data_IF_435611276225
#
_entry.id   IF_435611276225
#
_cell.length_a   1.000
_cell.length_b   1.000
_cell.length_c   1.000
_cell.angle_alpha   90.00
_cell.angle_beta   90.00
_cell.angle_gamma   90.00
#
_symmetry.space_group_name_H-M   'P 1'
#
loop_
_entity.id
_entity.type
_entity.pdbx_description
1 polymer ?
#
# COMPACT_ATOMS: atom_id res chain seq x y z
N UNK A 1 0.70 -26.21 -32.75
CA UNK A 1 0.91 -24.82 -32.18
C UNK A 1 1.92 -24.09 -33.17
N UNK A 2 1.61 -23.22 -34.12
CA UNK A 2 3.24 -22.64 -34.17
C UNK A 2 4.47 -21.99 -33.10
N UNK A 3 5.28 -22.13 -33.38
CA UNK A 3 6.57 -21.53 -32.00
C UNK A 3 6.04 -20.20 -31.79
N UNK A 4 5.54 -19.36 -32.73
CA UNK A 4 5.44 -18.07 -32.80
C UNK A 4 3.50 -17.85 -31.62
N UNK A 5 3.13 -18.99 -31.59
CA UNK A 5 1.59 -18.62 -30.27
C UNK A 5 2.20 -18.96 -29.32
N UNK A 6 3.58 -19.69 -28.59
CA UNK A 6 4.05 -19.46 -27.62
C UNK A 6 4.35 -18.25 -27.43
N UNK A 7 4.93 -17.31 -27.73
CA UNK A 7 6.19 -16.21 -27.63
C UNK A 7 5.13 -14.71 -27.62
N UNK A 8 3.85 -14.64 -28.54
CA UNK A 8 3.52 -13.57 -28.88
C UNK A 8 1.72 -14.22 -28.96
N UNK A 9 1.31 -12.88 -28.04
CA UNK A 9 -0.43 -12.69 -27.99
C UNK A 9 -0.87 -12.75 -29.37
N UNK A 10 -2.22 -13.27 -29.64
CA UNK A 10 -3.00 -13.75 -30.79
C UNK A 10 -3.67 -12.27 -30.85
N UNK A 11 -3.72 -11.87 -29.68
CA UNK A 11 -5.15 -10.28 -29.59
C UNK A 11 -4.41 -9.13 -28.46
N UNK A 12 -4.75 -8.04 -28.55
CA UNK A 12 -4.67 -7.32 -27.31
C UNK A 12 -5.38 -7.90 -26.24
N UNK A 13 -6.19 -8.43 -26.42
CA UNK A 13 -6.45 -8.58 -24.84
C UNK A 13 -5.99 -9.74 -23.75
N UNK A 14 -4.84 -10.30 -24.31
CA UNK A 14 -3.76 -11.56 -23.99
C UNK A 14 -4.37 -12.70 -23.56
N UNK A 15 -5.45 -12.95 -24.59
CA UNK A 15 -5.95 -14.32 -24.20
C UNK A 15 -4.54 -15.17 -24.45
N UNK A 16 -4.24 -15.68 -23.80
CA UNK A 16 -2.81 -16.49 -23.56
C UNK A 16 -3.16 -17.93 -22.77
N UNK A 17 -3.04 -18.70 -24.11
CA UNK A 17 -2.72 -20.36 -23.87
C UNK A 17 -1.75 -20.66 -22.61
N UNK A 18 -2.57 -22.01 -21.52
CA UNK A 18 -1.91 -22.18 -20.53
C UNK A 18 -0.40 -22.39 -21.01
N UNK A 19 -0.04 -23.54 -22.12
CA UNK A 19 1.25 -23.99 -22.21
C UNK A 19 1.98 -22.44 -23.13
N UNK A 20 1.86 -21.52 -23.44
CA UNK A 20 2.19 -20.28 -23.16
C UNK A 20 2.58 -19.59 -22.19
N UNK A 21 1.72 -19.66 -20.88
CA UNK A 21 2.09 -18.84 -19.78
C UNK A 21 2.99 -20.12 -18.95
N UNK A 22 3.09 -21.40 -19.21
CA UNK A 22 4.17 -22.29 -18.27
C UNK A 22 5.26 -21.60 -19.36
N UNK A 23 5.67 -22.08 -20.59
CA UNK A 23 6.67 -21.88 -21.17
C UNK A 23 7.58 -20.34 -20.80
N UNK A 24 6.75 -19.36 -21.21
CA UNK A 24 7.16 -17.59 -21.02
C UNK A 24 7.47 -17.55 -19.10
N UNK A 25 6.52 -18.09 -18.35
CA UNK A 25 7.22 -18.12 -16.88
C UNK A 25 7.92 -19.39 -16.75
N UNK A 26 8.80 -20.22 -17.23
CA UNK A 26 9.85 -20.93 -17.20
C UNK A 26 11.12 -20.20 -17.56
N UNK A 27 10.54 -19.57 -18.43
CA UNK A 27 12.09 -18.72 -19.15
C UNK A 27 12.03 -18.23 -18.49
N UNK A 28 11.36 -17.14 -17.98
CA UNK A 28 11.67 -15.87 -16.96
C UNK A 28 12.68 -16.35 -15.78
N UNK A 29 11.68 -17.67 -15.66
CA UNK A 29 12.66 -18.01 -13.97
C UNK A 29 13.88 -18.78 -14.72
N UNK A 30 13.99 -18.84 -15.64
CA UNK A 30 15.68 -19.43 -15.89
C UNK A 30 16.67 -18.80 -15.73
N UNK A 31 16.35 -17.28 -16.76
CA UNK A 31 17.39 -16.23 -16.99
C UNK A 31 17.15 -15.31 -15.51
N UNK A 32 16.57 -15.66 -14.63
CA UNK A 32 16.43 -15.08 -13.48
C UNK A 32 17.38 -15.86 -12.16
N UNK A 33 17.29 -17.12 -12.72
CA UNK A 33 18.47 -18.32 -12.00
C UNK A 33 19.72 -17.72 -12.07
N UNK A 34 19.82 -17.94 -13.96
CA UNK A 34 21.07 -17.73 -14.75
C UNK A 34 22.28 -16.47 -13.93
N UNK A 35 21.15 -15.16 -13.86
CA UNK A 35 21.37 -13.84 -13.34
C UNK A 35 21.83 -13.79 -12.20
N UNK A 36 20.83 -14.47 -11.28
CA UNK A 36 20.94 -14.58 -10.04
C UNK A 36 22.62 -15.78 -9.44
N UNK A 37 22.83 -17.02 -10.48
CA UNK A 37 23.81 -17.85 -10.34
C UNK A 37 25.33 -16.89 -11.00
N UNK A 38 25.18 -16.14 -11.47
CA UNK A 38 25.97 -15.10 -11.97
C UNK A 38 26.50 -13.97 -11.42
N UNK A 39 25.36 -13.50 -10.53
CA UNK A 39 25.67 -12.32 -9.64
C UNK A 39 26.25 -13.11 -8.34
N UNK A 40 25.76 -13.91 -7.66
CA UNK A 40 26.52 -14.76 -6.61
C UNK A 40 28.08 -15.33 -6.87
N UNK A 41 27.71 -15.67 -8.12
CA UNK A 41 29.29 -16.07 -8.30
C UNK A 41 30.41 -15.07 -8.89
N UNK A 42 29.99 -13.76 -8.66
CA UNK A 42 31.28 -12.89 -7.99
C UNK A 42 31.26 -12.57 -6.93
N UNK A 43 30.24 -12.88 -5.87
CA UNK A 43 30.52 -12.44 -4.24
C UNK A 43 31.40 -13.65 -3.35
N UNK A 44 32.44 -12.79 -3.11
CA UNK A 44 33.14 -13.92 -2.28
C UNK A 44 31.75 -14.13 -0.91
N UNK A 45 31.12 -14.61 -0.90
CA UNK A 45 30.15 -14.41 0.57
C UNK A 45 29.86 -16.23 0.30
N UNK A 46 30.48 -16.77 1.76
CA UNK A 46 30.12 -17.23 2.81
C UNK A 46 28.37 -17.53 3.30
N UNK A 47 27.78 -18.25 2.48
CA UNK A 47 26.14 -18.36 2.68
C UNK A 47 25.98 -18.89 4.29
N UNK A 48 25.47 -18.75 5.47
CA UNK A 48 25.40 -19.04 6.77
C UNK A 48 24.06 -20.29 6.07
N UNK A 49 23.19 -19.91 5.27
CA UNK A 49 22.10 -20.65 4.94
C UNK A 49 20.64 -20.28 6.13
N UNK A 50 20.07 -21.37 6.10
CA UNK A 50 18.96 -21.32 7.16
C UNK A 50 19.68 -21.05 8.77
N UNK A 51 20.17 -20.95 8.60
CA UNK A 51 20.91 -21.51 10.58
C UNK A 51 20.36 -20.05 11.24
N UNK A 52 20.64 -18.97 10.62
CA UNK A 52 20.20 -17.10 11.05
C UNK A 52 19.15 -17.33 11.51
N UNK A 53 18.55 -17.71 10.25
CA UNK A 53 16.96 -17.77 10.63
C UNK A 53 16.01 -18.29 11.63
N UNK A 54 16.77 -19.32 11.62
CA UNK A 54 16.24 -20.67 13.30
C UNK A 54 16.60 -19.79 14.09
N UNK A 55 18.04 -19.14 14.66
CA UNK A 55 18.60 -18.67 15.70
C UNK A 55 17.46 -17.32 16.06
N UNK A 56 17.42 -16.05 15.28
CA UNK A 56 16.67 -15.13 15.63
C UNK A 56 14.92 -15.19 15.13
N UNK A 57 14.49 -16.50 14.98
CA UNK A 57 12.84 -16.49 14.36
C UNK A 57 12.82 -15.27 15.24
N UNK A 58 12.35 -15.37 16.70
CA UNK A 58 11.40 -14.40 17.75
C UNK A 58 12.02 -13.13 16.95
N UNK A 59 12.79 -12.70 16.82
CA UNK A 59 13.18 -11.65 16.55
C UNK A 59 12.40 -11.20 15.14
N UNK A 60 12.38 -12.08 13.84
CA UNK A 60 11.84 -12.05 12.77
C UNK A 60 10.29 -12.05 12.85
N UNK A 61 9.87 -12.81 13.68
CA UNK A 61 8.30 -12.95 14.05
C UNK A 61 7.63 -12.06 14.73
N UNK A 62 8.64 -11.34 15.67
CA UNK A 62 7.78 -10.13 16.34
C UNK A 62 7.79 -8.79 15.33
N UNK A 63 9.04 -9.06 14.64
CA UNK A 63 9.43 -7.60 13.85
C UNK A 63 7.99 -7.86 13.26
N UNK A 64 7.32 -8.72 12.69
CA UNK A 64 6.66 -9.37 11.46
C UNK A 64 5.30 -8.55 11.73
N UNK A 65 4.99 -9.00 13.33
CA UNK A 65 3.66 -8.93 14.04
C UNK A 65 3.63 -7.77 14.09
N UNK A 66 4.79 -6.38 14.61
CA UNK A 66 4.65 -4.87 14.52
C UNK A 66 4.03 -4.52 13.53
N UNK A 67 4.79 -4.97 12.66
CA UNK A 67 4.71 -4.20 10.87
C UNK A 67 2.92 -4.91 10.61
N UNK A 68 1.98 -6.05 11.25
CA UNK A 68 0.72 -5.90 10.90
C UNK A 68 -0.32 -5.17 12.19
N UNK A 69 0.33 -5.14 13.25
CA UNK A 69 -0.30 -4.19 14.17
C UNK A 69 -0.32 -2.71 13.51
N UNK A 70 1.07 -2.07 13.22
CA UNK A 70 0.68 -0.53 13.23
C UNK A 70 0.33 -0.27 11.55
N UNK A 71 0.42 -1.54 10.52
CA UNK A 71 -0.13 -1.61 9.28
C UNK A 71 -1.90 -1.06 9.71
N UNK A 72 -2.59 -2.04 10.62
CA UNK A 72 -4.16 -1.78 10.53
C UNK A 72 -4.14 -0.72 11.31
N UNK A 73 -3.71 -0.04 12.73
CA UNK A 73 -3.79 0.50 13.60
C UNK A 73 -3.62 2.03 12.30
N UNK A 74 -2.81 2.32 11.60
CA UNK A 74 -2.22 3.25 10.30
C UNK A 74 -3.71 3.30 9.35
N UNK A 75 -3.81 2.00 8.98
CA UNK A 75 -5.17 1.80 8.16
C UNK A 75 -6.67 2.68 8.53
N UNK A 76 -6.78 2.45 9.80
CA UNK A 76 -8.13 1.98 10.24
C UNK A 76 -8.03 4.03 10.86
N UNK A 77 -7.04 4.55 11.46
CA UNK A 77 -7.17 5.88 11.30
C UNK A 77 -6.65 6.66 9.94
N UNK A 78 -6.29 6.26 9.06
CA UNK A 78 -6.15 6.84 7.49
C UNK A 78 -7.50 6.77 6.86
N UNK A 79 -8.64 5.65 7.18
CA UNK A 79 -9.85 6.14 6.71
C UNK A 79 -10.24 7.48 6.99
N UNK A 80 -10.14 7.30 8.82
CA UNK A 80 -10.69 8.85 9.41
C UNK A 80 -10.14 10.00 8.60
N UNK A 81 -9.23 9.99 8.80
CA UNK A 81 -8.50 11.37 8.23
C UNK A 81 -8.93 11.45 7.04
N UNK A 82 -8.74 10.94 6.06
CA UNK A 82 -9.07 10.66 4.49
C UNK A 82 -10.35 11.20 4.42
N UNK A 83 -11.31 10.64 5.43
CA UNK A 83 -12.86 10.72 5.14
C UNK A 83 -12.88 12.01 5.74
N UNK A 84 -12.22 12.59 6.56
CA UNK A 84 -12.60 14.06 7.20
C UNK A 84 -11.85 15.06 6.66
N UNK A 85 -10.70 14.87 5.50
CA UNK A 85 -10.14 15.41 4.62
C UNK A 85 -11.07 15.50 3.84
N UNK A 86 -11.07 14.64 2.88
CA UNK A 86 -12.68 14.43 1.81
C UNK A 86 -13.64 15.22 1.65
N UNK A 87 -14.03 15.53 3.07
CA UNK A 87 -15.23 16.31 3.10
C UNK A 87 -14.66 17.89 3.42
N UNK A 88 -13.83 18.10 3.99
CA UNK A 88 -13.35 19.25 4.09
C UNK A 88 -12.98 19.91 2.76
N UNK A 89 -12.51 18.83 1.88
CA UNK A 89 -12.63 19.90 0.09
C UNK A 89 -13.28 20.30 -0.18
N UNK A 90 -14.84 19.55 0.02
CA UNK A 90 -16.11 19.77 -0.68
C UNK A 90 -16.56 20.96 0.09
N UNK A 91 -16.29 21.27 1.69
CA UNK A 91 -16.97 22.23 2.15
C UNK A 91 -17.51 23.49 1.11
N UNK A 92 -18.30 24.41 1.43
CA UNK A 92 -18.92 25.56 1.35
C UNK A 92 -17.88 26.80 2.11
N UNK A 93 -17.67 26.03 3.21
CA UNK A 93 -16.56 27.08 4.07
C UNK A 93 -15.08 27.44 3.40
N UNK A 94 -14.71 28.17 2.65
CA UNK A 94 -13.88 28.31 2.27
C UNK A 94 -12.76 28.18 2.65
N UNK A 95 -12.23 28.63 4.09
CA UNK A 95 -10.73 28.49 4.68
C UNK A 95 -10.89 26.97 5.22
N UNK A 96 -11.64 25.92 5.67
CA UNK A 96 -11.14 24.76 5.48
C UNK A 96 -11.23 24.12 4.28
N UNK A 97 -11.96 24.45 3.30
CA UNK A 97 -11.57 23.79 1.75
C UNK A 97 -10.32 24.37 1.71
N UNK A 98 -9.46 25.50 1.28
CA UNK A 98 -7.86 25.88 1.30
C UNK A 98 -7.40 25.06 1.97
N UNK A 99 -7.64 24.72 3.25
CA UNK A 99 -7.38 24.24 4.19
C UNK A 99 -6.74 22.53 3.82
N UNK A 100 -7.61 21.86 3.99
CA UNK A 100 -7.53 21.01 3.11
C UNK A 100 -6.82 20.30 1.89
N UNK A 101 -6.97 21.36 1.07
CA UNK A 101 -6.60 21.40 0.20
C UNK A 101 -5.02 21.11 -0.18
N UNK A 102 -4.17 22.16 0.71
CA UNK A 102 -3.42 22.79 0.73
C UNK A 102 -2.55 21.60 2.01
N UNK A 103 -3.05 21.17 2.17
CA UNK A 103 -2.06 20.31 3.49
C UNK A 103 -2.63 18.47 2.51
N UNK A 104 -3.59 18.24 1.87
CA UNK A 104 -3.46 17.18 1.03
C UNK A 104 -2.21 17.27 0.24
N UNK A 105 -1.90 18.69 -1.05
CA UNK A 105 -0.89 18.56 -2.03
C UNK A 105 0.33 18.65 -1.27
N UNK A 106 0.22 19.27 0.19
CA UNK A 106 1.90 19.07 0.50
C UNK A 106 2.38 17.66 1.06
N UNK A 107 1.36 16.86 1.66
CA UNK A 107 1.70 15.66 2.24
C UNK A 107 1.78 14.84 1.12
N UNK A 108 0.87 14.57 -0.18
CA UNK A 108 1.44 14.30 -1.26
C UNK A 108 2.66 14.60 -1.99
N UNK A 109 2.99 15.67 -2.09
CA UNK A 109 4.30 16.33 -2.82
C UNK A 109 5.27 16.22 -2.40
N UNK A 110 5.56 15.78 -0.96
CA UNK A 110 7.07 15.92 -0.16
C UNK A 110 7.45 13.76 -0.08
N UNK A 111 8.12 13.63 0.10
CA UNK A 111 8.56 11.92 0.83
C UNK A 111 7.91 11.58 1.86
N UNK A 112 7.77 10.30 2.11
CA UNK A 112 7.34 10.02 3.26
C UNK A 112 8.27 9.97 4.76
N UNK A 113 9.68 9.45 3.89
CA UNK A 113 10.89 9.81 4.77
C UNK A 113 11.50 11.22 5.52
N UNK A 114 10.72 12.31 5.07
CA UNK A 114 11.19 13.45 5.54
C UNK A 114 9.83 14.14 6.38
N UNK A 115 9.02 13.56 6.21
CA UNK A 115 7.71 13.70 6.73
C UNK A 115 7.57 12.62 8.56
N UNK A 116 8.24 11.54 7.75
CA UNK A 116 8.89 10.94 9.23
C UNK A 116 9.76 11.79 10.29
N UNK A 117 10.70 11.96 9.68
CA UNK A 117 11.66 13.24 10.63
C UNK A 117 10.85 14.27 11.23
N UNK A 118 10.17 14.97 10.21
CA UNK A 118 9.57 16.57 10.43
C UNK A 118 8.34 16.13 11.48
N UNK A 119 7.46 15.25 11.29
CA UNK A 119 6.46 14.82 12.55
C UNK A 119 7.27 14.38 13.75
N UNK A 120 8.01 13.44 13.75
CA UNK A 120 8.66 12.66 14.84
C UNK A 120 9.45 13.17 15.75
N UNK A 121 10.14 14.53 15.16
CA UNK A 121 11.44 15.15 16.07
C UNK A 121 10.65 16.45 16.40
N UNK A 122 9.68 17.06 15.27
CA UNK A 122 9.03 18.09 15.68
C UNK A 122 7.42 18.21 16.31
N UNK A 123 7.35 17.55 15.40
CA UNK A 123 5.39 17.34 15.87
C UNK A 123 5.48 16.50 17.23
N UNK A 124 6.17 15.72 17.18
CA UNK A 124 6.20 14.14 18.08
C UNK A 124 6.75 15.26 19.52
N UNK A 125 7.79 16.12 19.45
CA UNK A 125 8.57 16.84 20.70
C UNK A 125 7.07 17.93 21.56
N UNK A 126 7.11 18.87 20.20
CA UNK A 126 5.98 19.33 20.69
C UNK A 126 4.32 19.45 21.30
N UNK A 127 4.31 18.03 20.77
CA UNK A 127 3.14 17.48 21.46
C UNK A 127 3.32 16.55 22.23
N UNK A 128 4.60 16.30 22.68
CA UNK A 128 5.13 15.49 24.11
C UNK A 128 4.81 13.69 23.92
N UNK A 129 4.50 13.48 22.54
CA UNK A 129 4.42 12.01 22.34
C UNK A 129 5.46 11.80 22.15
N UNK A 130 6.05 10.53 23.22
CA UNK A 130 7.56 10.41 23.08
C UNK A 130 7.50 8.60 22.59
N UNK A 131 6.39 8.16 22.67
CA UNK A 131 5.91 6.60 22.17
C UNK A 131 6.41 6.55 20.61
N UNK A 132 7.21 6.32 20.21
CA UNK A 132 7.92 5.99 18.42
C UNK A 132 7.13 5.10 18.24
N UNK A 133 6.18 4.04 18.59
CA UNK A 133 5.29 3.20 17.63
C UNK A 133 3.69 4.32 17.69
N UNK A 134 3.01 4.85 18.83
CA UNK A 134 1.76 5.44 18.58
C UNK A 134 2.38 6.73 17.70
N UNK A 135 3.82 7.17 17.85
CA UNK A 135 4.16 8.75 16.56
C UNK A 135 4.10 7.63 15.04
N UNK A 136 4.75 7.16 15.44
CA UNK A 136 4.60 5.84 13.53
C UNK A 136 3.29 5.81 13.12
N UNK A 137 2.56 5.40 13.76
CA UNK A 137 0.97 4.94 13.65
C UNK A 137 0.27 6.76 13.26
N UNK A 138 0.57 7.14 13.74
CA UNK A 138 -0.05 9.22 13.27
C UNK A 138 0.48 9.16 12.31
N UNK A 139 2.04 9.10 11.67
CA UNK A 139 2.65 10.23 10.67
C UNK A 139 2.14 8.71 9.28
N UNK A 140 2.31 7.53 9.79
CA UNK A 140 1.12 6.15 8.38
C UNK A 140 0.17 6.85 8.39
N UNK A 141 -0.82 7.16 9.33
CA UNK A 141 -2.06 7.24 8.99
C UNK A 141 -2.37 8.68 8.36
N UNK A 142 -1.53 9.91 8.56
CA UNK A 142 -1.50 11.15 8.18
C UNK A 142 -1.18 11.19 6.57
N UNK A 143 -0.21 10.54 6.67
CA UNK A 143 0.35 10.52 5.13
C UNK A 143 -0.38 9.61 4.44
N UNK A 144 -1.28 7.88 4.71
CA UNK A 144 -2.37 7.38 3.94
C UNK A 144 -3.70 8.09 4.14
N UNK A 145 -3.63 8.90 5.02
CA UNK A 145 -4.97 9.50 4.82
C UNK A 145 -4.95 10.62 3.70
N UNK A 146 -4.25 11.25 3.52
CA UNK A 146 -4.08 12.25 1.96
C UNK A 146 -4.66 11.54 0.91
N UNK A 147 -3.82 10.57 0.74
CA UNK A 147 -4.24 9.47 -0.64
C UNK A 147 -5.37 8.85 -0.42
N UNK A 148 -6.37 8.56 0.78
CA UNK A 148 -7.49 8.23 1.30
C UNK A 148 -8.54 9.13 0.51
N UNK A 149 -8.09 10.77 0.99
CA UNK A 149 -8.89 11.71 0.61
C UNK A 149 -9.27 12.05 -0.79
N UNK A 150 -7.99 11.70 -1.72
CA UNK A 150 -7.79 11.70 -2.54
C UNK A 150 -8.53 10.97 -3.82
N UNK A 151 -8.78 8.95 -3.09
CA UNK A 151 -9.36 8.31 -3.44
C UNK A 151 -10.99 8.39 -3.24
N UNK A 152 -11.27 9.06 -2.25
CA UNK A 152 -12.67 9.01 -1.75
C UNK A 152 -13.32 10.33 -2.76
N UNK A 153 -12.63 11.65 -2.71
CA UNK A 153 -12.95 12.57 -3.78
C UNK A 153 -12.85 11.83 -5.36
N UNK A 154 -12.16 11.16 -5.69
CA UNK A 154 -12.31 10.63 -7.07
C UNK A 154 -13.27 9.88 -7.12
N UNK A 155 -13.28 8.99 -6.05
CA UNK A 155 -14.57 8.18 -6.34
C UNK A 155 -16.13 9.14 -6.24
N UNK A 156 -16.32 9.78 -5.90
CA UNK A 156 -17.63 10.81 -5.55
C UNK A 156 -17.81 11.63 -6.97
N UNK A 157 -16.65 12.09 -7.27
CA UNK A 157 -16.14 13.07 -8.71
C UNK A 157 -16.37 12.12 -9.83
N UNK A 158 -16.59 10.98 -9.69
CA UNK A 158 -16.70 9.63 -11.10
C UNK A 158 -18.29 9.47 -11.10
N UNK A 159 -19.00 9.99 -10.14
CA UNK A 159 -20.30 10.29 -10.18
C UNK A 159 -20.96 10.56 -11.15
N UNK A 160 -21.93 10.17 -12.62
CA UNK A 160 -22.46 10.93 -13.87
C UNK A 160 -23.51 11.92 -12.81
N UNK A 161 -23.15 13.22 -14.00
CA UNK A 161 -24.08 14.50 -13.18
C UNK A 161 -25.58 14.14 -13.77
N UNK A 162 -25.75 13.39 -14.96
CA UNK A 162 -27.42 12.92 -15.10
C UNK A 162 -27.77 12.64 -14.12
N UNK A 163 -27.55 11.40 -13.23
CA UNK A 163 -28.26 10.86 -12.22
C UNK A 163 -28.18 11.51 -10.91
N UNK A 164 -27.51 12.77 -10.53
CA UNK A 164 -27.59 13.63 -9.93
C UNK A 164 -29.34 14.61 -10.02
N UNK A 165 -28.98 15.16 -11.59
CA UNK A 165 -29.68 15.89 -11.58
C UNK A 165 -31.43 15.05 -12.10
N UNK A 166 -31.18 14.28 -12.40
CA UNK A 166 -32.64 12.85 -12.48
C UNK A 166 -33.09 12.59 -10.99
N UNK A 167 -32.14 12.34 -10.49
CA UNK A 167 -33.03 12.65 -8.76
C UNK A 167 -33.07 13.91 -8.56
N UNK A 168 -32.61 14.79 -8.39
CA UNK A 168 -33.26 16.22 -7.99
C UNK A 168 -34.72 16.28 -8.63
N UNK A 169 -34.81 16.10 -9.96
CA UNK A 169 -36.18 15.84 -10.87
C UNK A 169 -37.05 15.28 -10.15
N UNK A 170 -36.55 13.91 -9.96
CA UNK A 170 -37.67 12.75 -8.94
C UNK A 170 -37.99 13.56 -7.13
N UNK A 171 -37.30 14.50 -7.58
CA UNK A 171 -37.67 15.25 -5.87
C UNK A 171 -36.73 14.75 -4.72
N UNK A 172 -36.18 14.12 -4.68
CA UNK A 172 -35.27 13.35 -3.76
C UNK A 172 -34.56 14.49 -2.94
N UNK A 173 -34.76 14.63 -2.03
CA UNK A 173 -33.66 15.20 -0.79
C UNK A 173 -32.08 14.60 -0.89
N UNK A 174 -31.39 15.89 -0.49
CA UNK A 174 -30.10 15.71 -0.31
C UNK A 174 -29.43 14.69 -0.22
N UNK A 175 -30.20 13.60 1.29
CA UNK A 175 -30.07 12.65 2.04
C UNK A 175 -30.20 11.78 1.26
N UNK A 176 -31.50 11.91 0.82
CA UNK A 176 -31.74 10.84 -0.06
C UNK A 176 -31.05 10.32 -1.17
N UNK A 177 -30.14 11.34 -2.12
CA UNK A 177 -29.36 11.35 -3.26
C UNK A 177 -27.93 10.31 -3.05
N UNK A 178 -27.49 10.97 -1.70
CA UNK A 178 -26.04 10.41 -0.94
C UNK A 178 -26.35 9.66 -0.53
N UNK A 179 -27.54 8.85 0.10
CA UNK A 179 -27.86 7.49 0.78
C UNK A 179 -27.61 6.21 -0.54
N UNK A 180 -28.99 6.48 -1.12
CA UNK A 180 -29.44 5.47 -2.40
C UNK A 180 -28.56 5.47 -3.88
N UNK A 181 -27.78 6.53 -4.05
CA UNK A 181 -27.20 6.67 -5.26
C UNK A 181 -26.08 7.05 -5.41
N UNK A 182 -25.31 8.33 -4.21
CA UNK A 182 -24.25 8.26 -4.62
C UNK A 182 -23.33 7.37 -3.65
N UNK A 183 -23.41 7.15 -2.54
CA UNK A 183 -22.74 6.62 -1.63
C UNK A 183 -22.17 5.02 -1.87
N UNK A 184 -23.68 4.15 -2.49
CA UNK A 184 -23.62 2.79 -3.18
C UNK A 184 -22.32 2.48 -4.10
N UNK A 185 -22.67 3.56 -5.55
CA UNK A 185 -21.14 3.68 -6.32
C UNK A 185 -20.33 4.04 -6.11
N UNK A 186 -20.12 5.07 -5.00
CA UNK A 186 -18.60 5.43 -4.83
C UNK A 186 -18.18 4.61 -3.79
N UNK A 187 -18.85 3.61 -2.77
CA UNK A 187 -17.95 2.75 -2.27
C UNK A 187 -17.53 1.71 -3.38
N UNK A 188 -18.16 1.31 -4.07
CA UNK A 188 -17.67 0.23 -4.99
C UNK A 188 -16.40 0.74 -5.97
N UNK A 189 -16.60 2.12 -6.43
CA UNK A 189 -15.42 2.48 -7.17
C UNK A 189 -14.26 3.00 -6.46
N UNK A 190 -14.28 2.90 -4.91
CA UNK A 190 -13.42 3.59 -4.06
C UNK A 190 -12.35 2.37 -3.35
N UNK A 191 -13.28 1.18 -3.24
CA UNK A 191 -12.55 -0.14 -2.97
C UNK A 191 -11.45 -0.52 -3.26
N UNK A 192 -11.11 -0.78 -4.76
CA UNK A 192 -10.49 -1.65 -5.05
C UNK A 192 -9.04 -0.37 -5.03
N UNK A 193 -9.06 0.66 -5.34
CA UNK A 193 -7.71 1.57 -5.23
C UNK A 193 -7.15 1.71 -2.97
N UNK A 194 -8.25 2.23 -2.41
CA UNK A 194 -8.53 1.54 -1.07
C UNK A 194 -7.67 -0.03 -0.65
N UNK A 195 -7.84 -0.88 -1.42
CA UNK A 195 -7.14 -2.11 -1.26
C UNK A 195 -5.56 -1.87 -1.32
N UNK A 196 -5.38 -1.29 -2.62
CA UNK A 196 -4.11 -1.32 -3.51
C UNK A 196 -3.11 0.10 -2.27
N UNK A 197 -3.82 0.82 -1.70
CA UNK A 197 -3.04 1.90 -0.31
C UNK A 197 -2.79 1.17 0.68
N UNK A 198 -4.00 0.53 0.92
CA UNK A 198 -3.35 -0.62 2.22
C UNK A 198 -2.14 -1.45 1.86
N UNK A 199 -2.36 -2.10 1.05
CA UNK A 199 -0.88 -2.72 0.35
C UNK A 199 0.09 -1.73 0.77
N UNK A 200 0.27 -0.52 -0.08
CA UNK A 200 1.06 0.33 -0.42
C UNK A 200 2.01 0.73 1.62
N UNK A 201 0.57 1.13 1.97
CA UNK A 201 0.34 1.34 3.37
C UNK A 201 1.80 0.28 4.27
N UNK A 202 1.78 -1.23 4.20
CA UNK A 202 2.65 -1.97 4.94
C UNK A 202 3.62 -2.15 4.02
N UNK A 203 4.19 -1.74 3.08
CA UNK A 203 5.42 -1.51 2.62
C UNK A 203 6.30 0.51 3.23
N UNK A 204 5.44 0.87 3.26
CA UNK A 204 5.25 2.20 3.66
C UNK A 204 6.16 2.33 4.93
N UNK A 205 5.83 1.10 5.88
CA UNK A 205 5.86 1.23 7.22
C UNK A 205 7.55 1.03 7.35
N UNK A 206 8.19 0.24 6.43
CA UNK A 206 9.23 -0.21 6.76
C UNK A 206 10.08 1.32 6.90
N UNK A 207 9.88 2.37 6.33
CA UNK A 207 11.03 3.76 6.80
C UNK A 207 10.53 3.93 7.85
N UNK A 208 9.65 3.72 8.92
CA UNK A 208 9.62 3.87 10.27
C UNK A 208 11.01 2.96 11.42
N UNK A 209 11.52 2.13 10.72
CA UNK A 209 13.30 1.97 11.07
C UNK A 209 13.97 3.06 11.41
N UNK A 210 14.02 3.81 10.69
CA UNK A 210 14.85 5.49 10.68
C UNK A 210 14.55 6.00 12.40
N UNK A 211 13.27 6.27 12.82
CA UNK A 211 13.20 6.67 13.95
C UNK A 211 13.10 4.89 15.32
N UNK A 212 13.83 3.81 14.62
CA UNK A 212 13.91 2.72 15.78
C UNK A 212 12.89 2.45 16.21
N UNK A 213 11.24 2.12 15.05
CA UNK A 213 10.65 1.69 15.93
C UNK A 213 10.24 0.20 15.19
N UNK A 214 10.85 -0.86 16.36
CA UNK A 214 11.05 -2.57 16.42
C UNK A 214 10.09 -3.14 15.24
N UNK A 215 9.60 -2.46 13.87
CA UNK A 215 8.94 -3.60 12.76
C UNK A 215 9.68 -4.43 12.36
N UNK A 216 9.36 -5.17 11.10
CA UNK A 216 10.19 -5.87 10.34
C UNK A 216 11.58 -5.52 9.78
N UNK A 217 11.13 -4.54 9.13
CA UNK A 217 12.78 -4.20 8.66
C UNK A 217 13.80 -3.57 9.46
N UNK A 218 13.44 -3.17 11.01
CA UNK A 218 14.50 -2.93 12.02
C UNK A 218 15.01 -4.17 12.33
N UNK A 219 13.87 -5.22 12.87
CA UNK A 219 14.25 -6.36 13.41
C UNK A 219 15.49 -7.03 12.31
N UNK A 220 15.30 -6.91 10.91
CA UNK A 220 15.77 -7.57 10.09
C UNK A 220 17.92 -6.66 9.79
N UNK A 221 17.52 -6.00 10.12
CA UNK A 221 18.78 -4.82 9.99
C UNK A 221 19.56 -5.03 11.23
N UNK A 222 18.45 -5.08 12.11
CA UNK A 222 19.80 -5.59 13.89
C UNK A 222 19.90 -6.90 13.76
N UNK A 223 19.04 -7.54 13.30
CA UNK A 223 20.20 -9.33 12.55
C UNK A 223 21.24 -8.99 12.30
N UNK A 224 21.19 -8.36 10.97
CA UNK A 224 21.84 -8.24 9.56
C UNK A 224 23.28 -7.61 10.56
N UNK A 225 23.45 -6.69 11.38
CA UNK A 225 23.97 -5.76 11.69
C UNK A 225 25.25 -6.59 13.02
N UNK A 226 24.45 -7.92 13.33
CA UNK A 226 25.53 -9.05 14.15
C UNK A 226 25.81 -10.37 13.26
N UNK A 227 25.15 -10.24 12.04
CA UNK A 227 25.48 -11.96 11.72
C UNK A 227 26.52 -11.32 10.47
N UNK A 228 26.23 -10.51 9.52
CA UNK A 228 26.81 -9.92 8.61
C UNK A 228 26.91 -10.63 7.06
N UNK A 229 25.14 -10.72 7.30
CA UNK A 229 24.21 -12.20 6.42
C UNK A 229 23.11 -11.23 5.60
N UNK A 230 24.00 -9.96 4.94
CA UNK A 230 22.66 -9.37 4.26
C UNK A 230 21.58 -10.17 3.06
N UNK A 231 22.59 -11.00 2.73
CA UNK A 231 21.77 -12.26 1.59
C UNK A 231 20.66 -12.42 2.32
N UNK A 232 20.96 -13.50 3.22
CA UNK A 232 19.58 -14.60 4.00
C UNK A 232 19.19 -13.52 4.67
N UNK A 233 19.20 -12.11 5.50
CA UNK A 233 18.70 -11.40 6.12
C UNK A 233 17.31 -10.65 5.39
N UNK A 234 18.14 -9.84 4.06
CA UNK A 234 17.52 -9.26 3.39
C UNK A 234 16.29 -10.33 2.27
N UNK A 235 16.72 -11.28 1.80
CA UNK A 235 15.73 -12.33 1.45
C UNK A 235 14.53 -12.72 2.11
N UNK A 236 14.94 -12.85 3.68
CA UNK A 236 13.44 -13.04 4.54
C UNK A 236 12.66 -11.98 4.60
N UNK A 237 13.42 -10.66 4.21
CA UNK A 237 12.40 -9.95 4.26
C UNK A 237 12.03 -9.17 3.57
N UNK A 238 12.31 -9.85 2.26
CA UNK A 238 11.59 -9.73 1.14
C UNK A 238 10.30 -10.79 0.75
N UNK A 239 10.54 -11.58 1.10
CA UNK A 239 9.47 -12.88 1.79
C UNK A 239 8.37 -12.64 2.59
N UNK A 240 8.94 -11.92 3.35
CA UNK A 240 7.90 -11.68 4.67
C UNK A 240 7.09 -10.49 4.14
N UNK A 241 7.62 -9.02 3.08
CA UNK A 241 6.62 -8.50 2.91
C UNK A 241 5.81 -9.22 1.78
N UNK A 242 6.11 -9.84 0.60
CA UNK A 242 5.61 -10.19 -0.20
C UNK A 242 4.36 -11.58 0.74
N UNK A 243 4.95 -12.18 1.36
CA UNK A 243 3.37 -12.73 2.23
C UNK A 243 2.39 -11.81 2.93
N UNK A 244 2.57 -10.78 3.08
CA UNK A 244 1.89 -9.73 4.38
C UNK A 244 1.32 -8.67 2.91
N UNK A 245 1.84 -8.73 1.52
CA UNK A 245 1.09 -7.34 0.53
C UNK A 245 0.65 -8.37 -0.46
N UNK A 246 0.85 -10.06 -0.78
CA UNK A 246 0.74 -10.40 -1.56
C UNK A 246 -1.21 -10.64 -1.60
N UNK A 247 -1.93 -11.17 -0.24
CA UNK A 247 -3.23 -11.33 -0.64
C UNK A 247 -3.70 -10.08 -0.75
N UNK A 248 -3.26 -9.16 0.02
CA UNK A 248 -4.01 -7.86 -0.36
C UNK A 248 -4.21 -7.32 -1.33
N UNK A 249 -2.93 -7.50 -2.27
CA UNK A 249 -2.84 -7.12 -3.97
C UNK A 249 -3.66 -7.84 -4.47
N UNK A 250 -4.04 -9.26 -3.97
CA UNK A 250 -4.82 -10.04 -4.84
C UNK A 250 -6.38 -9.92 -4.50
N UNK A 251 -6.67 -9.59 -3.44
CA UNK A 251 -7.87 -9.24 -3.20
C UNK A 251 -8.51 -7.53 -4.49
N UNK A 252 -7.39 -6.75 -3.50
CA UNK A 252 -7.72 -5.27 -4.70
C UNK A 252 -7.73 -6.25 -6.23
N UNK A 253 -7.23 -6.65 -6.63
CA UNK A 253 -7.58 -6.88 -8.16
C UNK A 253 -8.80 -8.04 -8.53
N UNK A 254 -9.50 -8.59 -7.28
CA UNK A 254 -10.65 -9.33 -7.12
C UNK A 254 -12.04 -8.17 -6.87
N UNK A 255 -11.51 -7.21 -6.71
CA UNK A 255 -12.79 -6.29 -6.12
C UNK A 255 -12.52 -5.26 -7.52
N UNK A 256 -11.62 -4.92 -7.72
CA UNK A 256 -11.27 -4.49 -9.28
C UNK A 256 -12.65 -5.11 -10.07
N UNK A 257 -12.19 -6.29 -10.52
CA UNK A 257 -13.02 -7.26 -11.47
C UNK A 257 -14.64 -7.38 -11.24
N UNK A 258 -14.20 -7.86 -10.03
CA UNK A 258 -16.12 -7.45 -9.86
C UNK A 258 -16.76 -6.22 -9.83
N UNK A 259 -16.32 -4.87 -9.55
CA UNK A 259 -16.84 -3.99 -9.59
C UNK A 259 -16.75 -3.19 -11.16
N UNK A 260 -15.78 -3.68 -12.28
CA UNK A 260 -15.59 -3.60 -13.42
C UNK A 260 -16.52 -3.97 -14.62
N UNK A 261 -17.11 -4.89 -13.70
CA UNK A 261 -18.32 -5.82 -14.69
C UNK A 261 -19.79 -5.53 -14.45
N UNK A 262 -20.00 -4.34 -13.68
CA UNK A 262 -20.99 -3.60 -13.31
C UNK A 262 -21.61 -2.58 -14.10
N UNK A 263 -21.10 -1.97 -15.20
CA UNK A 263 -21.35 -0.51 -16.02
C UNK A 263 -21.87 -1.02 -17.70
#
# INVERSE_FOLDING_TARGET
MKIKDLFYAKDDKFDITLSAKIVNTTFILIIGIIFWNYAFSRLNYESQGLSVFLEFKYKFIFGFFITIMISIFSLICSLIIGSLLAMGQKSRFLPLHYFTKIFIETIRGTPLIVQIYLFFYVVGTALNINNRYIMGVLIMATFSGAYVAEIIRGGIDSIDKTQIESAKALGFTNFQKYRYIILPQVIKRVMPPLAGQFASLIKDSSLLSIIAVNEFTKNVQEVDSITFTPIENYAVLALGYILLTYPISHLSKKLEKRFSYGD
#
